data_IF_253934715947
#
_entry.id   IF_253934715947
#
_cell.length_a   1.000
_cell.length_b   1.000
_cell.length_c   1.000
_cell.angle_alpha   90.00
_cell.angle_beta   90.00
_cell.angle_gamma   90.00
#
_symmetry.space_group_name_H-M   'P 1'
#
loop_
_entity.id
_entity.type
_entity.pdbx_description
1 polymer ?
#
# COMPACT_ATOMS: atom_id res chain seq x y z
N UNK A 1 1.48 -3.16 -33.82
CA UNK A 1 1.30 -3.07 -32.45
C UNK A 1 1.76 -4.02 -31.83
N UNK A 2 2.46 -4.97 -31.74
CA UNK A 2 2.63 -5.90 -30.48
C UNK A 2 1.75 -5.31 -29.02
N UNK A 3 0.66 -6.76 -28.83
CA UNK A 3 0.09 -6.13 -27.60
C UNK A 3 0.22 -6.44 -26.72
N UNK A 4 1.57 -6.20 -25.68
CA UNK A 4 2.09 -6.37 -24.91
C UNK A 4 1.82 -6.18 -23.81
N UNK A 5 0.91 -6.77 -23.00
CA UNK A 5 0.46 -6.53 -21.67
C UNK A 5 2.06 -6.61 -20.80
N UNK A 6 1.85 -5.69 -20.11
CA UNK A 6 2.93 -5.51 -19.12
C UNK A 6 3.02 -6.08 -18.10
N UNK A 7 1.47 -7.17 -17.83
CA UNK A 7 2.17 -7.82 -16.59
C UNK A 7 2.22 -8.91 -17.63
N UNK A 8 1.89 -9.86 -18.62
CA UNK A 8 2.49 -10.90 -18.54
C UNK A 8 3.95 -11.11 -19.00
N UNK A 9 4.75 -9.71 -19.60
CA UNK A 9 6.11 -9.48 -19.80
C UNK A 9 6.75 -9.86 -18.47
N UNK A 10 6.34 -8.96 -17.23
CA UNK A 10 6.79 -9.23 -15.77
C UNK A 10 6.75 -10.72 -15.22
N UNK A 11 5.87 -11.34 -15.52
CA UNK A 11 5.38 -12.66 -15.29
C UNK A 11 6.56 -13.47 -16.04
N UNK A 12 6.95 -13.47 -17.85
CA UNK A 12 7.33 -13.96 -18.58
C UNK A 12 9.00 -13.87 -17.92
N UNK A 13 9.17 -13.30 -17.82
CA UNK A 13 11.10 -12.63 -17.29
C UNK A 13 10.97 -13.27 -15.78
N UNK A 14 9.87 -13.57 -15.33
CA UNK A 14 10.14 -13.66 -13.81
C UNK A 14 10.62 -13.14 -12.50
N UNK A 15 9.68 -11.83 -13.27
CA UNK A 15 10.81 -10.63 -12.03
C UNK A 15 10.17 -10.91 -10.71
N UNK A 16 10.89 -10.57 -9.98
CA UNK A 16 10.85 -10.76 -8.10
C UNK A 16 10.06 -9.25 -7.84
N UNK A 17 9.00 -9.29 -7.51
CA UNK A 17 7.57 -8.33 -7.21
C UNK A 17 8.05 -7.31 -6.01
N UNK A 18 8.75 -8.27 -4.91
CA UNK A 18 9.50 -7.30 -3.38
C UNK A 18 9.80 -6.11 -3.86
N UNK A 19 9.80 -5.48 -2.90
CA UNK A 19 10.58 -3.82 -3.36
C UNK A 19 9.77 -2.87 -3.85
N UNK A 20 8.16 -3.46 -4.23
CA UNK A 20 7.78 -2.74 -4.73
C UNK A 20 6.42 -1.71 -4.58
N UNK A 21 6.29 -2.21 -2.96
CA UNK A 21 5.70 -0.97 -2.50
C UNK A 21 5.41 0.09 -2.13
N UNK A 22 5.03 1.83 -2.42
CA UNK A 22 5.01 2.56 -2.07
C UNK A 22 4.82 2.97 -0.94
N UNK A 23 5.58 3.67 -0.27
CA UNK A 23 5.81 4.37 1.04
C UNK A 23 5.14 6.01 1.46
N UNK A 24 3.90 5.47 1.33
CA UNK A 24 3.18 7.15 1.12
C UNK A 24 2.84 7.03 2.97
N UNK A 25 2.70 8.27 3.91
CA UNK A 25 2.39 8.75 5.07
C UNK A 25 0.85 9.20 5.52
N UNK A 26 0.02 9.14 4.52
CA UNK A 26 -1.22 9.16 4.28
C UNK A 26 -1.89 8.97 2.49
N UNK A 27 -2.81 7.89 2.90
CA UNK A 27 -3.83 7.64 2.12
C UNK A 27 -5.73 8.40 2.24
N UNK A 28 -5.76 8.63 1.22
CA UNK A 28 -6.84 9.30 0.94
C UNK A 28 -8.05 8.81 0.19
N UNK A 29 -8.40 7.97 -0.01
CA UNK A 29 -9.59 6.92 -0.25
C UNK A 29 -10.93 7.99 -0.46
N UNK A 30 -11.02 8.57 -1.80
CA UNK A 30 -12.72 9.39 -1.80
C UNK A 30 -13.63 8.30 -2.87
N UNK A 31 -14.38 8.17 -2.42
CA UNK A 31 -15.50 7.06 -3.59
C UNK A 31 -16.07 8.20 -4.15
N UNK A 32 -15.73 7.42 -5.73
CA UNK A 32 -16.28 8.46 -6.95
C UNK A 32 -16.93 7.52 -7.99
N UNK A 33 -18.21 7.26 -8.43
CA UNK A 33 -18.94 6.36 -9.35
C UNK A 33 -17.71 6.23 -10.64
N UNK A 34 -17.59 5.13 -11.02
CA UNK A 34 -17.04 4.77 -12.26
C UNK A 34 -18.02 4.89 -13.43
N UNK A 35 -16.96 5.30 -14.96
CA UNK A 35 -15.66 5.29 -15.32
C UNK A 35 -14.95 6.33 -15.04
N UNK A 36 -13.99 5.96 -14.74
CA UNK A 36 -12.50 7.00 -14.54
C UNK A 36 -12.05 7.56 -15.76
N UNK A 37 -11.28 8.80 -15.92
CA UNK A 37 -10.76 9.27 -16.96
C UNK A 37 -8.99 8.52 -16.47
N UNK A 38 -8.20 8.37 -17.63
CA UNK A 38 -6.64 7.68 -17.38
C UNK A 38 -6.04 8.59 -16.58
N UNK A 39 -6.22 9.68 -16.40
CA UNK A 39 -6.32 10.58 -15.27
C UNK A 39 -6.89 11.06 -14.42
N UNK A 40 -7.14 9.72 -13.06
CA UNK A 40 -7.77 9.73 -12.21
C UNK A 40 -9.02 11.15 -11.84
N UNK A 41 -8.35 12.43 -11.63
CA UNK A 41 -8.58 13.11 -10.98
C UNK A 41 -9.17 14.41 -12.19
N UNK A 42 -8.97 13.97 -13.28
CA UNK A 42 -9.78 14.26 -14.22
C UNK A 42 -11.41 14.11 -14.74
N UNK A 43 -11.87 12.72 -14.07
CA UNK A 43 -13.21 12.02 -14.30
C UNK A 43 -14.37 13.22 -13.77
N UNK A 44 -15.36 12.64 -14.58
CA UNK A 44 -16.48 13.48 -14.72
C UNK A 44 -16.53 13.71 -13.64
N UNK A 45 -16.91 12.94 -12.35
CA UNK A 45 -17.09 13.25 -10.92
C UNK A 45 -16.49 14.15 -9.87
N UNK A 46 -15.41 14.26 -10.75
CA UNK A 46 -14.18 15.14 -9.54
C UNK A 46 -14.57 16.09 -9.98
N UNK A 47 -15.32 16.84 -8.54
CA UNK A 47 -15.15 18.59 -8.79
C UNK A 47 -13.61 19.24 -9.22
N UNK A 48 -14.12 20.62 -9.11
CA UNK A 48 -12.77 21.45 -9.87
C UNK A 48 -11.82 21.81 -8.31
N UNK A 49 -12.78 21.81 -6.99
CA UNK A 49 -12.40 22.03 -6.02
C UNK A 49 -11.22 20.96 -5.40
N UNK A 50 -12.23 19.44 -5.43
CA UNK A 50 -10.91 18.48 -5.01
C UNK A 50 -10.00 18.41 -6.18
N UNK A 51 -10.15 18.53 -7.45
CA UNK A 51 -8.74 18.53 -8.54
C UNK A 51 -7.78 19.21 -7.99
N UNK A 52 -8.06 20.96 -7.32
CA UNK A 52 -7.22 21.69 -6.90
C UNK A 52 -6.34 21.61 -6.24
N UNK A 53 -6.81 20.74 -5.46
CA UNK A 53 -6.55 20.32 -4.11
C UNK A 53 -5.44 19.51 -4.20
N UNK A 54 -5.65 18.48 -4.95
CA UNK A 54 -5.28 17.18 -5.32
C UNK A 54 -3.80 17.59 -5.98
N UNK A 55 -3.75 18.15 -6.87
CA UNK A 55 -2.76 19.89 -7.47
C UNK A 55 -1.85 20.37 -6.55
N UNK A 56 -2.55 21.08 -5.62
CA UNK A 56 -1.72 21.82 -4.73
C UNK A 56 -1.36 20.55 -3.43
N UNK A 57 -1.66 19.55 -3.46
CA UNK A 57 -0.66 18.83 -2.52
C UNK A 57 0.30 18.27 -3.17
N UNK A 58 0.33 18.02 -4.17
CA UNK A 58 1.38 17.47 -5.34
C UNK A 58 2.46 18.37 -5.33
N UNK A 59 2.05 19.74 -5.55
CA UNK A 59 3.32 20.36 -6.07
C UNK A 59 3.75 21.26 -4.62
N UNK A 60 3.57 20.92 -3.48
CA UNK A 60 3.83 21.05 -2.10
C UNK A 60 4.92 19.63 -1.98
N UNK A 61 4.36 18.69 -2.65
CA UNK A 61 5.43 17.08 -2.32
C UNK A 61 4.73 16.82 -1.07
N UNK A 62 3.58 16.71 -0.69
CA UNK A 62 3.60 15.87 0.80
C UNK A 62 3.27 14.88 0.57
N UNK A 63 3.72 13.94 1.58
CA UNK A 63 3.74 12.53 1.05
C UNK A 63 2.36 11.69 1.37
N UNK A 64 1.68 11.99 0.30
CA UNK A 64 -0.10 11.84 1.07
C UNK A 64 -0.34 11.38 -0.78
N UNK A 65 -0.93 9.91 -0.61
CA UNK A 65 -1.70 9.10 -2.08
C UNK A 65 -2.98 9.69 -2.04
N UNK A 66 -3.82 10.27 -2.83
CA UNK A 66 -5.22 10.21 -3.25
C UNK A 66 -5.24 9.52 -4.00
N UNK A 67 -6.60 8.70 -4.05
CA UNK A 67 -6.81 7.31 -4.57
C UNK A 67 -8.40 7.85 -4.43
N UNK A 68 -9.40 7.75 -6.20
CA UNK A 68 -10.56 7.41 -5.97
C UNK A 68 -11.03 5.40 -5.60
N UNK A 69 -12.12 5.43 -5.50
CA UNK A 69 -12.73 4.04 -5.17
C UNK A 69 -13.92 4.54 -5.42
N UNK A 70 -14.52 3.01 -5.55
CA UNK A 70 -15.62 2.47 -5.67
C UNK A 70 -16.18 0.94 -5.60
N UNK A 71 -17.57 0.85 -5.18
CA UNK A 71 -17.75 -0.26 -5.29
C UNK A 71 -19.15 -0.75 -5.53
N UNK A 72 -19.59 -1.79 -5.46
CA UNK A 72 -21.21 -1.77 -5.95
C UNK A 72 -22.28 -1.10 -5.54
N UNK A 73 -22.13 -0.15 -4.18
CA UNK A 73 -23.28 0.37 -3.49
C UNK A 73 -22.67 1.80 -3.95
N UNK A 74 -21.61 1.93 -4.94
CA UNK A 74 -21.18 3.89 -5.01
C UNK A 74 -21.77 4.18 -5.95
N UNK A 75 -23.26 4.01 -6.90
CA UNK A 75 -23.57 4.66 -7.80
C UNK A 75 -25.42 4.43 -7.21
N UNK A 76 -25.87 3.73 -5.77
CA UNK A 76 -27.11 3.50 -5.14
C UNK A 76 -27.21 4.41 -4.69
N UNK A 77 -26.23 4.88 -3.54
CA UNK A 77 -26.14 5.79 -2.31
C UNK A 77 -26.30 7.41 -2.65
N UNK A 78 -26.78 8.83 -2.12
CA UNK A 78 -26.71 9.57 -2.29
C UNK A 78 -25.43 9.98 -1.58
N UNK A 79 -24.60 9.61 -1.26
CA UNK A 79 -23.61 9.72 0.02
C UNK A 79 -22.34 9.45 -0.87
N UNK A 80 -20.95 9.93 0.11
CA UNK A 80 -19.75 9.80 -0.65
C UNK A 80 -18.85 9.72 0.53
N UNK A 81 -18.35 7.78 0.88
CA UNK A 81 -17.47 7.96 1.75
C UNK A 81 -16.07 8.38 1.80
N UNK A 82 -15.27 9.21 2.54
CA UNK A 82 -13.90 9.73 2.42
C UNK A 82 -13.00 8.66 3.52
N UNK A 83 -11.91 8.46 2.90
CA UNK A 83 -11.12 7.68 3.91
C UNK A 83 -9.94 7.94 4.40
N UNK A 84 -9.94 8.06 5.90
CA UNK A 84 -8.13 8.77 5.34
C UNK A 84 -7.26 8.00 6.67
N UNK A 85 -6.27 7.37 5.96
CA UNK A 85 -5.47 6.30 6.98
C UNK A 85 -3.78 7.08 6.70
N UNK A 86 -3.67 7.61 7.88
CA UNK A 86 -2.29 8.13 8.70
C UNK A 86 -1.52 7.19 9.16
N UNK A 87 -0.75 7.38 8.83
CA UNK A 87 0.56 5.98 9.77
C UNK A 87 0.74 6.33 10.68
N UNK A 88 1.05 5.47 11.51
CA UNK A 88 1.36 5.24 12.79
C UNK A 88 2.92 5.57 13.30
N UNK A 89 3.16 6.24 13.71
CA UNK A 89 4.65 6.99 14.13
C UNK A 89 4.92 5.86 15.50
N UNK A 90 6.38 5.51 14.95
CA UNK A 90 7.39 4.36 15.81
C UNK A 90 7.14 2.88 15.92
N UNK A 91 6.98 2.33 16.77
CA UNK A 91 6.01 0.86 16.78
C UNK A 91 5.02 0.88 16.09
N UNK A 92 4.78 0.33 15.11
CA UNK A 92 3.36 0.39 14.75
C UNK A 92 2.85 -0.71 13.86
N UNK A 93 1.36 -0.94 13.28
CA UNK A 93 1.12 -2.17 12.77
C UNK A 93 0.57 -1.81 11.09
N UNK A 94 0.86 -0.48 11.15
CA UNK A 94 -0.02 0.58 9.48
C UNK A 94 -0.26 1.27 10.14
N UNK A 95 -1.53 1.98 9.45
CA UNK A 95 -2.30 3.18 9.40
C UNK A 95 -3.26 3.10 10.82
N UNK A 96 -3.45 4.51 11.54
CA UNK A 96 -5.06 4.99 11.33
C UNK A 96 -5.84 5.31 11.06
N UNK A 97 -6.95 4.51 10.50
CA UNK A 97 -8.12 5.39 9.70
C UNK A 97 -9.23 5.84 10.85
N UNK A 98 -9.64 6.87 9.76
CA UNK A 98 -10.74 7.94 10.04
C UNK A 98 -11.30 7.85 8.73
N UNK A 99 -12.79 7.91 9.10
CA UNK A 99 -14.06 7.47 7.81
C UNK A 99 -15.37 8.78 8.12
N UNK A 100 -15.18 9.37 7.23
CA UNK A 100 -16.24 10.55 7.15
C UNK A 100 -17.26 9.79 5.71
N UNK A 101 -18.65 10.22 6.34
CA UNK A 101 -19.56 10.09 5.39
C UNK A 101 -20.24 11.70 5.08
N UNK A 102 -19.97 11.67 3.85
CA UNK A 102 -20.60 13.57 3.56
C UNK A 102 -21.50 12.52 2.05
N UNK A 103 -22.62 14.08 2.34
CA UNK A 103 -23.58 13.65 1.39
C UNK A 103 -23.33 14.03 -0.27
N UNK A 104 -22.31 14.52 -0.33
CA UNK A 104 -21.66 14.58 -1.80
C UNK A 104 -20.13 14.42 -2.13
N UNK A 105 -19.63 14.64 -3.20
CA UNK A 105 -18.17 14.52 -3.58
C UNK A 105 -17.85 16.06 -3.30
N UNK A 106 -18.47 16.99 -3.27
CA UNK A 106 -18.28 18.52 -3.59
C UNK A 106 -17.39 18.64 -2.49
N UNK A 107 -18.01 18.58 -1.31
CA UNK A 107 -17.75 18.87 0.05
C UNK A 107 -16.68 18.23 0.91
N UNK A 108 -15.91 16.78 -0.26
CA UNK A 108 -14.56 16.61 0.64
C UNK A 108 -13.42 17.44 0.57
N UNK A 109 -13.13 18.47 -0.21
CA UNK A 109 -12.01 19.20 -0.68
C UNK A 109 -12.24 19.93 0.41
N UNK A 110 -13.27 20.46 1.35
CA UNK A 110 -13.27 21.40 2.34
C UNK A 110 -12.60 20.24 3.77
N UNK A 111 -13.30 18.92 3.72
CA UNK A 111 -13.24 17.99 5.29
C UNK A 111 -11.64 17.60 4.90
N UNK A 112 -11.03 17.40 3.66
CA UNK A 112 -9.33 17.01 3.79
C UNK A 112 -8.77 18.37 4.27
N UNK A 113 -8.95 19.54 3.93
CA UNK A 113 -8.11 21.19 4.17
C UNK A 113 -8.60 21.05 5.65
N UNK A 114 -9.48 21.09 6.17
CA UNK A 114 -9.76 21.06 7.57
C UNK A 114 -8.76 19.76 8.44
N UNK A 115 -9.01 18.75 8.15
CA UNK A 115 -8.05 17.70 8.54
C UNK A 115 -6.75 18.26 8.24
N UNK A 116 -5.88 18.52 7.25
CA UNK A 116 -4.42 18.53 7.39
C UNK A 116 -4.33 20.19 8.49
N UNK A 117 -5.25 20.89 8.57
CA UNK A 117 -4.92 21.91 9.43
C UNK A 117 -4.99 21.04 11.01
N UNK A 118 -5.20 19.89 11.48
CA UNK A 118 -5.13 19.66 12.69
C UNK A 118 -6.51 19.70 13.08
N UNK A 119 -7.80 20.11 12.50
CA UNK A 119 -8.83 20.53 12.97
C UNK A 119 -9.59 19.36 12.18
N UNK A 120 -9.88 18.25 13.64
CA UNK A 120 -10.94 17.01 13.78
C UNK A 120 -12.60 17.37 12.94
N UNK A 121 -12.87 17.43 12.12
CA UNK A 121 -13.98 17.20 11.71
C UNK A 121 -15.04 16.66 12.62
N UNK A 122 -16.61 17.26 12.83
CA UNK A 122 -17.56 16.82 13.28
C UNK A 122 -18.02 15.62 13.10
N UNK A 123 -17.83 15.30 12.41
CA UNK A 123 -18.84 13.94 11.25
C UNK A 123 -18.11 12.83 11.03
N UNK A 124 -16.63 12.63 12.19
CA UNK A 124 -16.24 11.44 12.56
C UNK A 124 -17.34 10.34 13.13
N UNK A 125 -17.21 9.18 12.01
CA UNK A 125 -17.76 8.18 12.17
C UNK A 125 -17.30 7.27 13.17
N UNK A 126 -17.51 6.46 14.50
CA UNK A 126 -16.89 5.65 15.05
C UNK A 126 -16.24 4.48 14.11
N UNK A 127 -14.79 4.35 14.28
CA UNK A 127 -13.83 3.91 13.56
C UNK A 127 -14.54 2.51 13.94
N UNK A 128 -15.06 1.66 13.04
CA UNK A 128 -15.44 0.75 13.43
C UNK A 128 -13.78 -0.28 12.54
N UNK A 129 -13.36 -1.26 13.08
CA UNK A 129 -12.44 -1.92 13.07
C UNK A 129 -12.47 -2.85 11.85
N UNK A 130 -12.47 -1.94 10.81
CA UNK A 130 -12.56 -2.69 9.21
C UNK A 130 -11.23 -2.81 8.55
N UNK A 131 -11.18 -3.56 8.00
CA UNK A 131 -10.13 -3.83 6.70
C UNK A 131 -10.71 -4.03 5.18
N UNK A 132 -9.86 -2.85 4.91
CA UNK A 132 -10.29 -2.05 3.17
C UNK A 132 -9.20 -3.15 2.12
N UNK A 133 -9.74 -3.66 1.61
CA UNK A 133 -8.95 -4.25 0.21
C UNK A 133 -9.10 -3.49 -0.96
N UNK A 134 -8.27 -2.70 -1.61
CA UNK A 134 -8.45 -1.71 -2.87
C UNK A 134 -7.53 -2.66 -3.75
N UNK A 135 -8.21 -3.43 -4.85
CA UNK A 135 -8.31 -3.94 -6.18
C UNK A 135 -8.16 -2.58 -7.29
N UNK A 136 -6.64 -2.47 -7.68
CA UNK A 136 -6.43 -2.12 -8.92
C UNK A 136 -7.65 -2.09 -9.62
N UNK A 137 -8.40 -1.49 -10.53
CA UNK A 137 -9.39 -1.81 -11.54
C UNK A 137 -9.69 -0.51 -12.97
N UNK A 138 -8.30 0.31 -12.67
CA UNK A 138 -8.23 1.70 -13.29
C UNK A 138 -8.00 1.59 -14.93
N UNK A 139 -8.94 0.78 -15.70
CA UNK A 139 -8.04 0.12 -16.89
C UNK A 139 -8.31 1.51 -18.23
N UNK A 140 -8.94 2.17 -18.03
CA UNK A 140 -8.39 3.78 -18.74
C UNK A 140 -6.51 4.24 -18.18
N UNK A 141 -6.39 3.88 -17.46
CA UNK A 141 -4.88 4.46 -17.04
C UNK A 141 -3.80 3.09 -17.55
N UNK A 142 -4.21 1.81 -17.22
CA UNK A 142 -3.28 0.94 -17.80
C UNK A 142 -4.24 -0.67 -18.20
N UNK A 143 -3.99 -1.61 -19.67
CA UNK A 143 -4.85 -2.58 -19.55
C UNK A 143 -4.77 -3.46 -18.88
N UNK A 144 -3.39 -3.36 -18.18
CA UNK A 144 -3.54 -4.95 -17.28
C UNK A 144 -4.27 -4.82 -16.09
N UNK A 145 -4.62 -3.50 -15.60
CA UNK A 145 -5.41 -3.33 -14.45
C UNK A 145 -6.66 -4.09 -14.78
N UNK A 146 -7.60 -3.17 -16.04
CA UNK A 146 -8.93 -3.64 -16.96
C UNK A 146 -8.76 -5.17 -16.92
N UNK A 147 -7.92 -5.69 -17.64
CA UNK A 147 -7.75 -7.23 -17.69
C UNK A 147 -7.15 -8.29 -16.58
N UNK A 148 -6.76 -7.95 -15.22
CA UNK A 148 -7.06 -8.52 -14.66
C UNK A 148 -6.96 -7.95 -13.25
N UNK A 149 -7.19 -7.15 -12.75
CA UNK A 149 -7.85 -6.56 -11.49
C UNK A 149 -9.35 -6.58 -11.43
N UNK A 150 -10.39 -6.15 -13.23
CA UNK A 150 -11.31 -6.18 -13.14
C UNK A 150 -11.83 -7.57 -12.95
N UNK A 151 -11.68 -8.28 -13.45
CA UNK A 151 -12.40 -9.81 -13.23
C UNK A 151 -11.54 -10.08 -11.30
N UNK A 152 -10.55 -9.81 -11.04
CA UNK A 152 -10.12 -10.48 -9.87
C UNK A 152 -11.09 -9.96 -8.67
N UNK A 153 -11.35 -8.35 -8.49
CA UNK A 153 -12.29 -7.32 -7.93
C UNK A 153 -13.68 -8.44 -7.55
N UNK A 154 -14.09 -8.84 -8.73
CA UNK A 154 -15.66 -9.93 -8.62
C UNK A 154 -15.00 -10.97 -7.75
N UNK A 155 -14.08 -11.77 -7.97
CA UNK A 155 -13.60 -13.41 -7.45
C UNK A 155 -13.35 -13.00 -5.79
N UNK A 156 -12.10 -11.83 -5.65
CA UNK A 156 -12.53 -11.60 -4.14
C UNK A 156 -13.40 -11.00 -3.54
N UNK A 157 -14.55 -10.44 -4.17
CA UNK A 157 -16.19 -9.73 -3.68
C UNK A 157 -16.44 -11.24 -3.11
N UNK A 158 -16.48 -12.33 -3.69
CA UNK A 158 -17.36 -13.77 -3.64
C UNK A 158 -16.59 -14.67 -2.53
N UNK A 159 -14.95 -14.39 -2.53
CA UNK A 159 -14.35 -14.85 -1.38
C UNK A 159 -14.54 -14.40 0.05
N UNK A 160 -14.61 -13.14 -0.08
CA UNK A 160 -15.24 -11.94 1.46
C UNK A 160 -16.24 -12.78 1.62
N UNK A 161 -17.45 -13.00 0.97
CA UNK A 161 -18.41 -13.49 1.10
C UNK A 161 -18.73 -14.58 1.17
N UNK A 162 -17.90 -15.93 0.86
CA UNK A 162 -17.85 -17.33 1.43
C UNK A 162 -17.15 -17.73 2.48
N UNK A 163 -15.97 -17.07 2.56
CA UNK A 163 -15.66 -16.70 4.28
C UNK A 163 -16.30 -16.33 5.22
N UNK A 164 -17.13 -15.14 4.83
CA UNK A 164 -18.43 -14.76 6.09
C UNK A 164 -17.05 -13.42 6.95
N UNK A 165 -16.47 -12.62 6.25
CA UNK A 165 -15.33 -11.32 6.60
C UNK A 165 -16.56 -10.61 6.81
N UNK A 166 -17.43 -10.29 7.48
CA UNK A 166 -18.32 -9.08 7.60
C UNK A 166 -17.66 -7.82 8.27
N UNK A 167 -16.21 -7.68 8.28
CA UNK A 167 -15.37 -6.58 8.75
C UNK A 167 -14.47 -6.36 7.60
N UNK A 168 -14.70 -7.09 6.40
CA UNK A 168 -13.47 -6.97 4.83
C UNK A 168 -14.36 -6.15 4.11
N UNK A 169 -13.76 -5.19 3.84
CA UNK A 169 -14.56 -4.33 2.81
C UNK A 169 -13.66 -4.46 1.31
N UNK A 170 -13.76 -4.57 0.45
CA UNK A 170 -13.76 -4.58 -1.18
C UNK A 170 -13.85 -3.26 -1.80
N UNK A 171 -12.78 -3.00 -2.25
CA UNK A 171 -13.11 -1.65 -3.27
C UNK A 171 -12.20 -1.86 -4.46
N UNK A 172 -12.73 -1.53 -6.05
CA UNK A 172 -12.27 -1.22 -7.03
C UNK A 172 -11.46 0.17 -6.32
N UNK A 173 -10.03 -0.01 -6.93
CA UNK A 173 -9.29 1.37 -6.85
C UNK A 173 -8.75 1.74 -7.99
N UNK A 174 -8.64 3.34 -8.44
CA UNK A 174 -7.60 4.02 -9.41
C UNK A 174 -6.10 3.22 -9.16
N UNK A 175 -5.05 4.61 -10.12
CA UNK A 175 -4.05 3.32 -10.00
C UNK A 175 -2.72 3.71 -8.73
N UNK A 176 -2.37 2.72 -8.64
CA UNK A 176 -1.31 2.66 -7.01
C UNK A 176 -0.21 2.40 -7.33
N UNK A 177 -0.16 2.16 -8.46
CA UNK A 177 1.48 1.39 -8.98
C UNK A 177 1.19 0.04 -9.27
N UNK A 178 2.14 -0.52 -10.14
CA UNK A 178 2.43 -1.91 -9.92
C UNK A 178 1.19 -2.67 -11.02
N UNK A 179 0.84 -1.71 -11.83
CA UNK A 179 -0.23 -3.04 -13.08
C UNK A 179 0.72 -3.99 -14.10
N UNK A 180 2.16 -3.51 -14.24
CA UNK A 180 2.79 -4.93 -13.98
C UNK A 180 2.74 -6.30 -13.28
N UNK A 181 2.43 -5.75 -12.09
CA UNK A 181 2.33 -7.32 -11.16
C UNK A 181 0.14 -7.14 -10.92
N UNK A 182 -0.27 -7.02 -11.85
CA UNK A 182 -1.91 -7.28 -11.82
C UNK A 182 -2.17 -8.68 -11.92
N UNK A 183 -3.04 -9.38 -11.15
CA UNK A 183 -4.35 -8.13 -10.31
C UNK A 183 -3.22 -7.84 -8.88
N UNK A 184 -3.46 -6.42 -8.70
CA UNK A 184 -3.19 -5.59 -7.38
C UNK A 184 -3.59 -5.58 -6.28
N UNK A 185 -3.31 -6.06 -5.56
CA UNK A 185 -4.25 -5.38 -4.11
C UNK A 185 -3.43 -4.59 -2.72
N UNK A 186 -4.47 -3.23 -2.30
CA UNK A 186 -3.54 -3.05 -1.19
C UNK A 186 -4.60 -3.26 0.48
N UNK A 187 -3.69 -3.74 1.16
CA UNK A 187 -4.49 -4.52 2.29
C UNK A 187 -4.72 -2.94 3.47
N UNK A 188 -5.45 -2.62 3.43
CA UNK A 188 -5.77 -1.12 4.48
C UNK A 188 -6.25 -1.77 5.79
N UNK A 189 -6.39 -1.36 7.36
CA UNK A 189 -5.33 -0.43 7.58
C UNK A 189 -3.85 -0.72 7.49
N UNK A 190 -2.98 -2.26 7.63
CA UNK A 190 -1.77 -2.36 7.48
C UNK A 190 -1.20 -1.85 6.13
N UNK A 191 -1.42 -1.16 5.51
CA UNK A 191 -0.93 -0.60 4.25
C UNK A 191 0.08 -1.56 3.55
N UNK A 192 -0.34 -3.17 3.49
CA UNK A 192 0.07 -4.01 2.73
C UNK A 192 -0.15 -3.67 1.08
N UNK A 193 1.02 -4.46 0.17
CA UNK A 193 0.72 -4.29 -1.05
C UNK A 193 1.00 -5.72 -1.41
N UNK A 194 0.01 -6.24 -2.85
CA UNK A 194 0.39 -7.35 -2.91
C UNK A 194 0.28 -7.21 -4.82
N UNK A 195 1.00 -8.12 -5.30
CA UNK A 195 0.57 -8.07 -6.94
C UNK A 195 0.57 -10.24 -7.37
N UNK A 196 0.28 -10.14 -8.32
CA UNK A 196 -0.16 -11.31 -9.15
C UNK A 196 -1.01 -12.60 -8.42
N UNK A 197 -2.38 -11.92 -8.10
CA UNK A 197 -3.17 -12.25 -6.94
C UNK A 197 -4.24 -13.19 -7.47
N UNK A 198 -4.28 -14.26 -7.01
CA UNK A 198 -4.65 -15.66 -7.16
C UNK A 198 -5.73 -15.76 -5.94
N UNK A 199 -7.07 -16.64 -6.48
CA UNK A 199 -7.80 -16.90 -5.87
C UNK A 199 -7.33 -17.49 -3.69
N UNK A 200 -6.64 -18.65 -3.74
CA UNK A 200 -6.18 -19.26 -3.00
C UNK A 200 -5.09 -18.36 -2.22
N UNK A 201 -4.25 -17.84 -2.55
CA UNK A 201 -3.00 -16.77 -2.59
C UNK A 201 -4.18 -15.76 -1.59
N UNK A 202 -4.89 -15.17 -2.09
CA UNK A 202 -6.12 -14.17 -1.55
C UNK A 202 -6.69 -14.34 -0.06
N UNK A 203 -7.12 -16.15 -0.18
CA UNK A 203 -7.57 -16.72 0.74
C UNK A 203 -6.86 -16.53 2.09
N UNK A 204 -5.09 -17.17 1.77
CA UNK A 204 -4.52 -17.50 2.33
C UNK A 204 -3.82 -16.07 3.31
N UNK A 205 -4.18 -15.17 2.43
CA UNK A 205 -4.07 -13.51 3.03
C UNK A 205 -4.65 -12.74 4.04
N UNK A 206 -6.47 -13.17 3.78
CA UNK A 206 -7.94 -12.90 4.14
C UNK A 206 -7.31 -13.57 5.36
N UNK A 207 -7.37 -14.99 5.45
CA UNK A 207 -7.63 -15.89 6.60
C UNK A 207 -5.81 -15.84 7.68
N UNK A 208 -5.07 -14.95 7.00
CA UNK A 208 -3.56 -15.72 7.85
C UNK A 208 -3.19 -16.84 8.13
N UNK A 209 -3.72 -17.69 6.82
CA UNK A 209 -2.99 -19.48 6.99
C UNK A 209 -3.06 -20.00 5.48
N UNK A 210 -2.45 -20.97 5.70
CA UNK A 210 -1.99 -21.54 4.38
C UNK A 210 -0.25 -21.80 4.57
N UNK A 211 0.10 -21.99 3.30
CA UNK A 211 1.80 -21.95 3.40
C UNK A 211 2.14 -20.38 2.92
N UNK A 212 2.73 -20.18 3.99
CA UNK A 212 3.54 -18.84 4.43
C UNK A 212 4.04 -18.39 2.69
N UNK A 213 4.78 -19.74 2.13
CA UNK A 213 5.68 -19.16 1.18
C UNK A 213 5.22 -18.57 0.05
N UNK A 214 4.08 -18.45 -0.38
CA UNK A 214 3.15 -17.76 -1.31
C UNK A 214 3.39 -16.52 -1.36
N UNK A 215 3.79 -15.91 -0.34
CA UNK A 215 4.50 -14.71 -0.12
C UNK A 215 5.69 -14.58 -0.85
N UNK A 216 6.36 -15.40 -1.49
CA UNK A 216 7.35 -15.17 -1.94
C UNK A 216 7.11 -14.48 -3.36
N UNK A 217 5.81 -15.07 -4.09
CA UNK A 217 5.75 -14.64 -5.70
C UNK A 217 4.67 -13.58 -5.63
N UNK A 218 3.91 -13.13 -4.68
CA UNK A 218 2.84 -12.36 -4.27
C UNK A 218 2.63 -10.92 -3.46
N UNK A 219 4.17 -11.22 -2.41
CA UNK A 219 3.97 -10.11 -1.74
C UNK A 219 5.10 -8.91 -2.41
N UNK A 220 4.44 -7.47 -2.54
CA UNK A 220 5.54 -6.54 -2.87
C UNK A 220 5.81 -5.97 -2.16
N UNK A 221 5.44 -5.80 -0.71
CA UNK A 221 5.88 -5.06 0.75
C UNK A 221 4.96 -4.47 1.67
N UNK A 222 5.59 -3.87 2.57
CA UNK A 222 4.89 -3.43 3.53
C UNK A 222 4.69 -1.84 3.18
N UNK A 223 4.11 -0.75 2.96
CA UNK A 223 3.84 0.83 2.60
C UNK A 223 4.47 1.55 3.90
N UNK A 224 4.88 0.79 5.34
CA UNK A 224 5.40 1.50 6.02
C UNK A 224 7.14 1.47 6.10
N UNK A 225 7.64 0.79 5.45
CA UNK A 225 8.72 0.27 4.88
C UNK A 225 9.17 1.10 3.68
N UNK A 226 10.39 1.66 3.65
CA UNK A 226 11.10 1.80 2.78
C UNK A 226 11.26 1.22 2.13
N UNK A 227 11.32 1.11 0.41
CA UNK A 227 11.01 0.15 -0.53
C UNK A 227 12.38 -0.71 -0.59
N UNK A 228 13.66 -0.26 -0.24
CA UNK A 228 14.71 -1.36 -0.27
C UNK A 228 14.78 -1.87 0.82
N UNK A 229 14.31 -1.79 1.44
CA UNK A 229 14.07 -2.51 2.93
C UNK A 229 12.82 -3.53 3.10
N UNK A 230 11.96 -3.35 2.02
CA UNK A 230 10.83 -4.79 1.99
C UNK A 230 11.12 -6.15 1.89
N UNK A 231 12.52 -6.09 1.40
CA UNK A 231 13.07 -7.42 1.59
C UNK A 231 13.47 -8.17 2.36
N UNK A 232 13.78 -7.39 3.90
CA UNK A 232 14.15 -8.09 4.86
C UNK A 232 13.32 -8.46 5.49
N UNK A 233 11.61 -7.54 5.39
CA UNK A 233 10.51 -7.56 6.03
C UNK A 233 9.92 -8.87 5.49
N UNK A 234 9.55 -9.29 4.03
CA UNK A 234 10.02 -10.59 3.43
C UNK A 234 10.42 -12.11 3.91
N UNK A 235 11.93 -11.90 4.23
CA UNK A 235 13.02 -12.60 4.97
C UNK A 235 12.39 -12.86 6.57
N UNK A 236 11.63 -12.27 7.41
CA UNK A 236 11.11 -11.91 8.63
C UNK A 236 10.01 -12.44 8.56
N UNK A 237 8.89 -12.34 7.68
CA UNK A 237 7.75 -12.93 7.43
C UNK A 237 7.45 -14.72 6.98
N UNK A 238 9.09 -15.36 6.22
CA UNK A 238 9.37 -16.32 5.97
C UNK A 238 9.39 -16.95 7.57
N UNK A 239 10.39 -16.57 8.65
CA UNK A 239 10.97 -16.83 9.69
C UNK A 239 9.64 -17.02 10.56
N UNK A 240 9.12 -15.98 10.87
CA UNK A 240 7.68 -15.90 12.04
C UNK A 240 6.72 -16.46 11.12
N UNK A 241 6.88 -16.67 9.90
CA UNK A 241 4.86 -17.43 9.34
C UNK A 241 4.20 -16.30 9.67
N UNK A 242 2.88 -16.74 9.74
CA UNK A 242 1.85 -15.50 9.54
C UNK A 242 1.20 -15.02 10.84
N UNK A 243 2.15 -15.18 11.79
CA UNK A 243 2.50 -14.89 13.37
C UNK A 243 3.02 -13.07 13.01
N UNK A 244 3.81 -12.57 12.05
CA UNK A 244 4.65 -11.41 12.22
C UNK A 244 3.36 -10.60 11.65
N UNK A 245 2.30 -10.41 10.95
CA UNK A 245 1.13 -9.81 10.88
C UNK A 245 0.44 -9.51 12.01
N UNK A 246 0.97 -9.82 13.21
CA UNK A 246 0.38 -9.43 14.77
C UNK A 246 0.99 -8.41 15.08
N UNK A 247 2.58 -8.33 14.65
CA UNK A 247 4.00 -7.66 15.29
C UNK A 247 3.36 -6.28 15.00
N UNK A 248 4.14 -5.44 15.61
CA UNK A 248 4.16 -4.16 16.02
C UNK A 248 5.93 -3.97 15.40
N UNK A 249 5.65 -3.36 14.50
CA UNK A 249 7.51 -2.53 13.57
C UNK A 249 7.50 -1.24 13.37
N UNK A 250 8.94 -1.37 13.20
CA UNK A 250 9.36 -0.18 12.86
C UNK A 250 10.83 -0.54 12.20
N UNK A 251 11.00 0.46 10.90
CA UNK A 251 12.18 -0.31 9.75
C UNK A 251 12.78 1.60 9.30
N UNK A 252 14.11 1.10 9.19
CA UNK A 252 14.92 2.62 8.85
C UNK A 252 16.06 1.76 8.01
N UNK A 253 16.84 2.48 7.67
CA UNK A 253 18.08 2.70 6.46
C UNK A 253 18.77 3.08 7.65
N UNK A 254 19.66 2.51 7.74
CA UNK A 254 21.12 2.75 9.22
C UNK A 254 22.18 3.78 8.63
N UNK A 255 22.48 2.69 7.58
CA UNK A 255 24.10 3.35 6.23
C UNK A 255 23.30 2.62 5.33
N UNK A 256 23.62 3.71 4.04
CA UNK A 256 23.78 3.65 2.67
C UNK A 256 24.73 3.87 1.77
N UNK A 257 25.42 3.49 0.65
CA UNK A 257 26.41 3.92 -0.23
C UNK A 257 25.99 5.10 -0.93
N UNK A 258 26.67 5.73 -1.75
CA UNK A 258 26.44 7.06 -2.43
C UNK A 258 25.45 6.07 -3.73
N UNK A 259 26.64 5.19 -4.28
CA UNK A 259 25.59 4.07 -5.34
C UNK A 259 24.69 3.68 -4.77
N UNK A 260 24.08 4.09 -4.17
CA UNK A 260 22.98 2.89 -3.38
C UNK A 260 23.25 1.07 -3.94
N UNK A 261 24.78 0.59 -3.79
CA UNK A 261 24.61 -0.44 -4.04
C UNK A 261 24.66 -1.76 -2.67
N UNK A 262 25.13 -0.91 -1.60
CA UNK A 262 25.08 -1.24 -0.41
C UNK A 262 24.41 -0.88 0.89
N UNK A 263 23.29 -1.72 1.75
CA UNK A 263 22.46 -0.96 2.81
C UNK A 263 22.34 -1.36 3.92
N UNK A 264 22.77 -0.74 4.67
CA UNK A 264 22.30 -1.42 5.61
C UNK A 264 21.35 -0.97 6.60
N UNK A 265 20.51 -1.90 7.13
CA UNK A 265 18.71 -2.01 7.46
C UNK A 265 18.74 -2.00 8.65
N UNK A 266 17.86 -2.00 9.34
CA UNK A 266 17.16 -2.52 10.62
C UNK A 266 15.53 -2.21 10.92
N UNK A 267 15.18 -3.89 11.22
CA UNK A 267 13.87 -3.68 11.84
C UNK A 267 13.91 -3.97 12.99
N UNK A 268 13.30 -2.93 13.99
CA UNK A 268 12.34 -3.42 15.33
C UNK A 268 11.12 -3.96 15.33
N UNK A 269 11.00 -4.66 15.97
CA UNK A 269 9.57 -5.07 16.25
C UNK A 269 9.23 -5.71 17.60
N UNK A 270 7.95 -5.16 18.06
CA UNK A 270 7.34 -6.35 19.48
C UNK A 270 6.54 -7.14 18.75
N UNK A 271 6.64 -8.23 19.51
CA UNK A 271 5.70 -9.71 19.43
C UNK A 271 4.96 -8.87 20.17
N UNK A 272 3.28 -10.15 20.21
CA UNK A 272 2.13 -10.20 20.76
C UNK A 272 2.15 -10.16 22.24
N UNK A 273 3.31 -11.08 22.72
CA UNK A 273 3.59 -11.40 24.13
C UNK A 273 4.28 -10.17 24.61
N UNK A 274 4.91 -8.78 23.78
CA UNK A 274 5.70 -7.85 24.52
C UNK A 274 7.02 -8.18 24.33
N UNK A 275 7.36 -8.82 23.69
CA UNK A 275 8.71 -9.15 23.62
C UNK A 275 9.34 -8.55 22.10
N UNK A 276 10.88 -7.50 22.22
CA UNK A 276 10.86 -6.72 21.64
C UNK A 276 12.04 -7.28 21.16
N UNK A 277 12.41 -6.96 19.84
CA UNK A 277 14.01 -7.55 19.17
C UNK A 277 14.08 -6.44 17.86
N UNK A 278 15.04 -6.64 17.59
CA UNK A 278 16.19 -6.17 16.44
C UNK A 278 16.89 -6.42 15.66
N UNK A 279 16.60 -6.75 14.43
CA UNK A 279 17.43 -7.39 13.11
C UNK A 279 17.98 -6.36 12.67
N UNK A 280 19.21 -6.70 12.26
CA UNK A 280 20.36 -5.32 11.59
C UNK A 280 19.95 -6.62 9.49
N UNK A 281 20.27 -6.12 8.73
CA UNK A 281 20.82 -7.14 7.31
C UNK A 281 21.62 -5.55 6.74
N UNK A 282 22.34 -6.69 6.23
CA UNK A 282 22.99 -5.82 5.28
C UNK A 282 22.35 -6.55 3.21
N UNK A 283 21.86 -5.71 2.96
CA UNK A 283 21.49 -5.39 1.79
C UNK A 283 22.24 -4.90 0.66
N UNK A 284 22.44 -5.59 -0.39
CA UNK A 284 23.41 -5.25 -2.00
C UNK A 284 22.31 -5.45 -3.03
N UNK A 285 22.72 -4.69 -3.81
CA UNK A 285 21.90 -4.33 -5.42
C UNK A 285 22.01 -6.00 -6.03
N UNK A 286 21.39 -6.50 -5.93
CA UNK A 286 20.75 -7.81 -6.87
C UNK A 286 21.25 -7.57 -8.68
N UNK A 287 22.27 -7.49 -9.15
CA UNK A 287 21.70 -7.18 -10.53
C UNK A 287 21.64 -8.82 -11.83
N UNK A 288 21.45 -9.88 -10.74
CA UNK A 288 21.12 -10.86 -11.34
C UNK A 288 19.98 -11.07 -11.64
N UNK A 289 18.76 -10.48 -10.56
CA UNK A 289 17.45 -9.83 -10.20
C UNK A 289 17.12 -8.78 -10.84
N UNK A 290 17.66 -7.55 -11.40
CA UNK A 290 17.52 -6.40 -11.76
C UNK A 290 17.50 -6.87 -12.93
N UNK A 291 16.05 -6.28 -12.96
CA UNK A 291 15.21 -6.22 -14.89
C UNK A 291 15.39 -5.22 -15.42
N UNK A 292 15.65 -4.99 -17.09
CA UNK A 292 14.99 -3.95 -18.08
C UNK A 292 13.88 -4.43 -18.48
N UNK A 293 12.71 -3.94 -18.36
CA UNK A 293 11.68 -4.06 -18.99
C UNK A 293 10.64 -2.71 -19.12
N UNK A 294 9.83 -3.11 -19.87
CA UNK A 294 8.31 -1.72 -20.28
C UNK A 294 7.48 -2.14 -18.99
N UNK A 295 7.32 -1.16 -18.09
CA UNK A 295 6.98 -1.25 -16.80
C UNK A 295 5.37 -0.63 -16.75
N UNK A 296 4.74 -0.38 -17.66
CA UNK A 296 3.09 -0.09 -18.30
C UNK A 296 3.14 -0.42 -19.99
N UNK A 297 1.93 -0.96 -19.96
CA UNK A 297 1.75 -1.01 -21.27
C UNK A 297 1.56 -0.39 -22.56
N UNK A 298 1.48 0.62 -22.34
CA UNK A 298 1.55 2.09 -22.79
C UNK A 298 3.39 2.85 -22.84
N UNK A 299 4.04 1.64 -22.26
CA UNK A 299 5.57 2.56 -22.10
C UNK A 299 6.12 2.32 -23.48
N UNK A 300 7.06 3.60 -23.65
CA UNK A 300 7.72 3.44 -25.28
C UNK A 300 9.43 3.17 -24.90
N UNK A 301 9.73 3.30 -23.49
CA UNK A 301 10.82 3.02 -23.38
C UNK A 301 11.36 2.06 -21.90
N UNK A 302 11.96 1.29 -22.11
CA UNK A 302 12.33 -0.08 -20.77
C UNK A 302 12.52 0.93 -19.29
N UNK A 303 12.29 0.55 -18.51
CA UNK A 303 13.26 1.00 -16.94
C UNK A 303 13.83 0.16 -16.29
N UNK A 304 15.12 -0.01 -16.19
CA UNK A 304 15.95 -0.42 -14.75
C UNK A 304 15.21 -0.67 -13.34
N UNK A 305 14.91 -2.08 -13.54
CA UNK A 305 14.16 -1.94 -12.10
C UNK A 305 14.72 -3.24 -11.12
N UNK A 306 15.76 -1.96 -9.87
CA UNK A 306 16.86 -2.44 -9.02
C UNK A 306 15.98 -3.12 -8.37
N UNK A 307 17.03 -3.73 -7.61
CA UNK A 307 16.82 -5.40 -7.14
C UNK A 307 17.40 -5.78 -6.02
N UNK A 308 16.79 -5.57 -4.36
CA UNK A 308 18.15 -5.85 -3.51
C UNK A 308 18.00 -7.12 -3.07
N UNK A 309 19.31 -7.75 -2.89
CA UNK A 309 18.75 -9.38 -1.72
C UNK A 309 19.85 -9.02 -0.33
N UNK A 310 19.38 -9.27 0.15
CA UNK A 310 19.67 -9.90 1.95
C UNK A 310 20.67 -10.80 1.78
N UNK A 311 22.25 -10.52 2.31
CA UNK A 311 23.28 -11.22 2.04
C UNK A 311 23.71 -11.63 3.62
N UNK A 312 22.99 -10.98 4.75
CA UNK A 312 23.28 -11.08 6.03
C UNK A 312 22.23 -10.44 7.22
N UNK A 313 21.75 -11.48 7.85
CA UNK A 313 20.50 -11.01 8.59
C UNK A 313 21.53 -11.80 10.10
N UNK A 314 21.24 -10.93 11.01
CA UNK A 314 21.40 -10.99 12.39
C UNK A 314 20.73 -10.32 13.11
N UNK A 315 20.70 -10.48 14.42
CA UNK A 315 20.12 -10.09 15.55
C UNK A 315 20.77 -9.27 16.56
N UNK A 316 20.20 -7.93 16.62
CA UNK A 316 21.17 -7.05 16.95
C UNK A 316 21.20 -6.97 18.39
N UNK A 317 22.57 -7.20 19.42
CA UNK A 317 22.42 -6.66 20.53
C UNK A 317 21.64 -5.60 21.31
N UNK A 318 20.55 -5.40 21.99
CA UNK A 318 19.83 -4.15 22.51
C UNK A 318 20.87 -3.62 22.92
N UNK A 319 20.49 -2.11 22.47
CA UNK A 319 20.64 -0.60 23.17
C UNK A 319 18.98 -0.15 22.84
N UNK A 320 18.46 -0.24 24.21
CA UNK A 320 17.02 0.03 24.41
C UNK A 320 17.26 1.76 23.97
N UNK A 321 16.67 2.24 22.68
CA UNK A 321 16.67 3.56 22.64
C UNK A 321 15.39 3.74 23.44
N UNK A 322 15.52 4.28 24.46
CA UNK A 322 14.49 5.18 25.27
C UNK A 322 13.93 6.21 24.55
N UNK A 323 13.04 6.17 23.94
CA UNK A 323 12.70 7.49 23.10
C UNK A 323 12.03 8.18 24.38
N UNK A 324 12.80 9.48 24.83
CA UNK A 324 11.80 9.95 25.89
C UNK A 324 11.75 11.20 25.16
N UNK A 325 10.42 11.41 25.53
CA UNK A 325 9.30 12.47 24.85
C UNK A 325 10.41 13.56 25.09
N UNK A 326 10.55 14.08 24.40
CA UNK A 326 10.79 16.03 23.99
C UNK A 326 8.93 16.43 24.79
N UNK A 327 9.26 16.87 25.90
CA UNK A 327 7.77 17.92 26.47
C UNK A 327 8.52 19.19 25.35
N UNK A 328 7.58 19.65 24.65
CA UNK A 328 7.98 21.16 23.80
C UNK A 328 7.71 21.87 25.41
N UNK A 329 8.70 22.43 25.76
CA UNK A 329 8.51 23.70 26.74
C UNK A 329 7.68 25.20 25.93
N UNK A 330 6.44 25.05 26.13
CA UNK A 330 5.84 25.93 25.97
C UNK A 330 6.67 27.57 26.96
N UNK A 331 7.39 28.45 26.22
CA UNK A 331 7.74 29.89 26.43
C UNK A 331 6.62 30.81 26.67
N UNK A 332 6.31 31.70 27.21
CA UNK A 332 5.32 32.63 27.59
C UNK A 332 5.31 33.55 26.35
#
# INVERSE_FOLDING_TARGET
>A
MDNLFCSDNSRKVGEDIIGSATNYQTYILIECPQPWASEAFDSKWVPSNLKALVEEVKKARLPIKFLLIANSLSHKVSQTTLLIYQRKEGLGSGYVKQEFNLPNIEDVAAIIKKWLWGKLPACELETHATRDILVCAHGSHDRCCARYGSPFYFYAAEIISDLHLDNVRIWKSTHFGGHRFAPTAIDLAEGRYYGRLEQDAFKSILTRRGNIECLNEIYRGWGILPPEIQGLERELILRYGWDWFNYKVAGRIVEQSQDKGNILAEISFEKSDGSTYCYRAQLVKDDAKTVELKSSCGAIKESVLTKYTVTSLWEAAEKVVSLQNRTYATGT
#
